data_IF_470925951237
#
_entry.id   IF_470925951237
#
_cell.length_a   1.000
_cell.length_b   1.000
_cell.length_c   1.000
_cell.angle_alpha   90.00
_cell.angle_beta   90.00
_cell.angle_gamma   90.00
#
_symmetry.space_group_name_H-M   'P 1'
#
loop_
_entity.id
_entity.type
_entity.pdbx_description
1 polymer ?
#
# COMPACT_ATOMS: atom_id res chain seq x y z
N UNK A 1 16.72 21.05 -12.04
CA UNK A 1 15.77 21.05 -12.16
C UNK A 1 14.78 21.83 -10.69
N UNK A 2 13.56 22.00 -11.16
CA UNK A 2 12.65 22.53 -10.53
C UNK A 2 11.64 21.89 -9.87
N UNK A 3 11.57 22.29 -8.16
CA UNK A 3 11.30 20.96 -7.25
C UNK A 3 9.30 21.79 -7.70
N UNK A 4 9.02 20.76 -7.44
CA UNK A 4 7.23 21.41 -7.35
C UNK A 4 6.61 21.31 -6.10
N UNK A 5 5.59 21.63 -5.30
CA UNK A 5 4.83 21.58 -4.26
C UNK A 5 3.55 20.67 -4.68
N UNK A 6 3.63 19.30 -4.54
CA UNK A 6 3.14 18.45 -4.83
C UNK A 6 1.69 18.50 -4.38
N UNK A 7 1.17 19.74 -3.22
CA UNK A 7 -0.53 19.86 -3.23
C UNK A 7 -0.79 21.07 -3.50
N UNK A 8 0.06 21.88 -4.43
CA UNK A 8 -0.61 22.89 -5.03
C UNK A 8 -0.06 23.63 -6.59
N UNK A 9 1.20 22.16 -6.54
CA UNK A 9 1.43 22.45 -8.39
C UNK A 9 2.25 23.51 -8.79
N UNK A 10 2.53 24.50 -7.74
CA UNK A 10 3.30 25.53 -8.35
C UNK A 10 4.88 24.94 -7.82
N UNK A 11 5.95 25.86 -8.84
CA UNK A 11 7.33 25.43 -8.08
C UNK A 11 7.68 26.27 -7.18
N UNK A 12 8.55 25.37 -6.60
CA UNK A 12 9.20 26.22 -5.23
C UNK A 12 10.47 26.83 -5.80
N UNK A 13 10.57 28.08 -5.40
CA UNK A 13 11.82 28.82 -5.45
C UNK A 13 12.84 28.50 -5.21
N UNK A 14 14.36 28.06 -5.49
CA UNK A 14 15.51 28.05 -5.52
C UNK A 14 15.95 28.43 -3.65
N UNK A 15 15.35 29.69 -3.64
CA UNK A 15 15.46 30.75 -2.16
C UNK A 15 14.44 30.29 -1.39
N UNK A 16 13.66 29.36 -1.68
CA UNK A 16 12.58 29.53 -0.47
C UNK A 16 12.52 27.73 0.09
N UNK A 17 11.85 28.15 1.59
CA UNK A 17 11.69 26.71 2.54
C UNK A 17 11.35 26.23 1.58
N UNK A 18 11.77 24.42 1.29
CA UNK A 18 11.20 23.26 0.79
C UNK A 18 10.83 22.53 2.02
N UNK A 19 9.71 21.86 2.07
CA UNK A 19 9.32 20.40 3.14
C UNK A 19 9.33 19.15 2.55
N UNK A 20 9.99 18.32 2.81
CA UNK A 20 10.27 16.91 1.91
C UNK A 20 9.40 16.06 2.72
N UNK A 21 8.56 15.20 2.46
CA UNK A 21 8.09 14.22 3.45
C UNK A 21 9.08 12.91 3.24
N UNK A 22 8.94 12.70 4.93
CA UNK A 22 9.79 11.23 5.39
C UNK A 22 9.66 10.07 4.39
N UNK A 23 8.12 9.77 4.30
CA UNK A 23 7.17 8.66 4.12
C UNK A 23 7.14 8.50 2.38
N UNK A 24 7.70 9.65 1.52
CA UNK A 24 7.49 9.89 0.41
C UNK A 24 8.85 10.47 -0.73
N UNK A 25 8.85 9.87 -1.30
CA UNK A 25 10.20 9.95 -2.55
C UNK A 25 9.95 11.55 -2.92
N UNK A 26 9.23 11.78 -3.67
CA UNK A 26 8.91 13.44 -3.78
C UNK A 26 8.05 14.16 -3.73
N UNK A 27 7.03 14.11 -2.43
CA UNK A 27 6.31 14.47 -1.53
C UNK A 27 6.80 15.85 -0.94
N UNK A 28 7.35 16.79 -2.04
CA UNK A 28 7.76 18.30 -1.68
C UNK A 28 5.83 19.37 -1.38
N UNK A 29 6.35 19.73 -0.11
CA UNK A 29 5.52 20.89 0.32
C UNK A 29 6.46 22.23 0.26
N UNK A 30 5.46 22.94 -0.47
CA UNK A 30 5.85 24.34 0.21
C UNK A 30 5.67 25.38 1.55
N UNK A 31 6.59 26.36 2.15
CA UNK A 31 6.25 26.88 3.15
C UNK A 31 4.20 27.30 3.48
N UNK A 32 3.57 27.14 2.82
CA UNK A 32 2.31 27.95 2.68
C UNK A 32 1.49 26.39 2.90
N UNK A 33 1.68 25.54 2.11
CA UNK A 33 1.17 24.24 1.98
C UNK A 33 1.30 23.19 3.48
N UNK A 34 2.30 23.76 4.10
CA UNK A 34 2.74 22.72 4.73
C UNK A 34 2.17 23.27 6.40
N UNK A 35 1.29 24.75 6.52
CA UNK A 35 0.47 24.81 7.50
C UNK A 35 -1.20 24.55 6.92
N UNK A 36 -1.64 24.56 6.21
CA UNK A 36 -2.29 23.89 5.51
C UNK A 36 -2.61 22.47 5.32
N UNK A 37 -1.28 21.61 5.99
CA UNK A 37 -1.95 20.34 5.36
C UNK A 37 -1.95 20.37 7.08
N UNK A 38 -1.44 21.08 8.32
CA UNK A 38 -1.63 20.21 9.46
C UNK A 38 -3.22 19.91 9.96
N UNK A 39 -3.81 20.22 8.89
CA UNK A 39 -5.46 20.65 9.42
C UNK A 39 -6.05 19.48 8.83
N UNK A 40 -4.97 18.25 7.99
CA UNK A 40 -6.11 17.37 7.15
C UNK A 40 -5.55 16.08 7.81
N UNK A 41 -7.23 15.18 7.55
CA UNK A 41 -6.67 13.60 8.51
C UNK A 41 -5.81 12.97 7.87
N UNK A 42 -5.27 13.63 6.52
CA UNK A 42 -3.99 12.35 5.95
C UNK A 42 -2.85 13.28 6.30
N UNK A 43 -2.79 14.05 6.86
CA UNK A 43 -0.91 14.95 7.27
C UNK A 43 -0.41 14.00 8.79
N UNK A 44 -1.49 13.47 9.23
CA UNK A 44 -1.29 12.17 10.38
C UNK A 44 -0.60 11.21 9.75
N UNK A 45 -0.23 11.03 8.91
CA UNK A 45 0.98 10.01 8.25
C UNK A 45 2.17 10.49 7.99
N UNK A 46 2.56 11.38 7.77
CA UNK A 46 3.60 12.19 6.71
C UNK A 46 4.18 12.89 8.05
N UNK A 47 5.10 12.67 8.36
CA UNK A 47 5.99 13.68 9.01
C UNK A 47 7.06 14.25 7.49
N UNK A 48 7.57 15.65 7.69
CA UNK A 48 7.81 16.64 6.89
C UNK A 48 8.99 17.72 7.64
N UNK A 49 10.39 17.30 6.91
CA UNK A 49 11.94 17.85 7.63
C UNK A 49 11.82 19.52 6.56
N UNK A 50 12.08 20.43 7.26
CA UNK A 50 12.74 21.63 6.54
C UNK A 50 14.06 21.33 5.76
N UNK A 51 13.96 21.67 4.83
CA UNK A 51 15.11 22.12 3.94
C UNK A 51 15.46 23.07 3.66
N UNK A 52 16.57 23.66 3.58
CA UNK A 52 17.58 24.70 2.98
C UNK A 52 18.15 24.56 1.94
N UNK A 53 18.09 24.71 0.62
CA UNK A 53 19.24 24.18 -0.68
C UNK A 53 20.21 25.72 -0.71
N UNK A 54 21.11 25.51 0.63
CA UNK A 54 22.43 26.22 0.40
C UNK A 54 23.79 25.29 0.06
N UNK A 55 24.09 25.14 -1.10
CA UNK A 55 25.07 24.69 -1.56
C UNK A 55 25.02 22.82 -1.90
N UNK A 56 25.22 23.36 -3.30
CA UNK A 56 25.55 21.85 -4.03
C UNK A 56 26.10 22.38 -5.52
N UNK A 57 27.54 21.98 -5.62
CA UNK A 57 28.53 22.13 -6.48
C UNK A 57 29.26 21.26 -6.24
N UNK A 58 29.72 20.20 -7.71
CA UNK A 58 30.50 19.20 -8.03
C UNK A 58 30.73 17.83 -7.26
N UNK A 59 30.74 16.86 -8.14
CA UNK A 59 31.66 16.40 -8.55
C UNK A 59 31.59 15.55 -10.05
N UNK A 60 31.51 15.05 -11.00
CA UNK A 60 31.71 14.18 -11.96
C UNK A 60 32.74 13.17 -11.26
N UNK A 61 32.66 11.87 -12.06
CA UNK A 61 33.80 10.94 -11.95
C UNK A 61 33.96 9.54 -11.26
N UNK A 62 33.91 8.50 -11.55
CA UNK A 62 34.61 7.62 -11.55
C UNK A 62 33.91 5.65 -12.18
N UNK A 63 34.36 5.44 -12.88
CA UNK A 63 33.39 4.57 -13.97
C UNK A 63 34.35 3.01 -12.94
N UNK A 64 32.79 2.15 -12.65
CA UNK A 64 33.36 0.41 -12.54
C UNK A 64 32.14 0.01 -13.59
N UNK A 65 32.26 -1.06 -14.32
CA UNK A 65 31.53 -1.80 -15.36
C UNK A 65 31.16 -3.03 -14.98
N UNK A 66 30.10 -2.90 -14.37
CA UNK A 66 29.10 -4.30 -14.12
C UNK A 66 28.08 -3.97 -15.30
N UNK A 67 28.31 -5.35 -15.95
CA UNK A 67 27.21 -5.14 -17.77
C UNK A 67 26.10 -6.03 -16.42
N UNK A 68 24.93 -5.32 -16.10
CA UNK A 68 23.89 -4.82 -15.81
C UNK A 68 23.07 -4.58 -17.29
N UNK A 69 22.32 -5.28 -17.80
CA UNK A 69 21.65 -4.64 -19.30
C UNK A 69 20.31 -3.95 -18.59
N UNK A 70 20.56 -2.42 -17.92
CA UNK A 70 19.59 -1.67 -17.61
C UNK A 70 19.05 -1.30 -18.88
N UNK A 71 17.80 -2.36 -19.52
CA UNK A 71 16.96 -1.77 -19.95
C UNK A 71 15.83 -0.95 -19.55
N UNK A 72 16.22 0.86 -19.54
CA UNK A 72 15.47 1.50 -19.11
C UNK A 72 14.11 1.90 -19.66
N UNK A 73 13.36 1.65 -18.59
CA UNK A 73 12.00 1.69 -18.59
C UNK A 73 11.52 3.35 -18.14
N UNK A 74 11.29 3.88 -19.76
CA UNK A 74 10.41 5.19 -19.27
C UNK A 74 9.21 5.14 -18.44
N UNK A 75 9.06 6.37 -17.87
CA UNK A 75 8.20 7.28 -17.26
C UNK A 75 8.35 8.17 -16.29
N UNK A 76 8.29 9.29 -16.57
CA UNK A 76 8.54 10.22 -15.37
C UNK A 76 7.59 10.75 -14.37
N UNK A 77 6.98 9.25 -13.83
CA UNK A 77 5.55 8.86 -12.89
C UNK A 77 6.03 8.06 -12.19
N UNK A 78 6.25 8.92 -11.12
CA UNK A 78 6.56 8.25 -9.59
C UNK A 78 6.08 6.56 -9.25
N UNK A 79 6.63 5.99 -8.82
CA UNK A 79 6.00 4.05 -8.99
C UNK A 79 4.70 4.47 -7.64
N UNK A 80 5.13 5.51 -7.16
CA UNK A 80 3.91 5.47 -5.57
C UNK A 80 2.34 6.51 -6.14
N UNK A 81 2.79 6.63 -7.40
CA UNK A 81 1.50 7.41 -8.36
C UNK A 81 0.84 6.11 -9.39
N UNK A 82 1.60 5.02 -9.53
CA UNK A 82 1.19 4.19 -10.60
C UNK A 82 0.06 3.29 -10.63
N UNK A 83 -0.84 3.23 -11.40
CA UNK A 83 -1.97 2.02 -11.15
C UNK A 83 -1.47 0.73 -10.48
N UNK A 84 -0.71 0.16 -10.65
CA UNK A 84 0.26 -1.01 -10.11
C UNK A 84 0.04 -0.51 -8.65
N UNK A 85 1.16 0.34 -8.04
CA UNK A 85 1.15 0.81 -6.34
C UNK A 85 -0.27 0.40 -5.60
N UNK A 86 -0.96 1.84 -6.79
CA UNK A 86 -2.38 2.01 -5.99
C UNK A 86 -3.19 1.34 -5.52
N UNK A 87 -3.12 0.60 -6.92
CA UNK A 87 -4.47 -1.25 -7.01
C UNK A 87 -4.09 -2.48 -6.88
N UNK A 88 -2.77 -2.39 -6.94
CA UNK A 88 -2.28 -3.64 -7.20
C UNK A 88 -1.08 -4.48 -5.59
N UNK A 89 -0.68 -5.33 -5.75
CA UNK A 89 0.41 -5.78 -4.39
C UNK A 89 1.48 -5.86 -5.36
N UNK A 90 3.02 -5.03 -5.05
CA UNK A 90 4.40 -5.14 -5.72
C UNK A 90 5.08 -6.56 -5.01
N UNK A 91 6.03 -7.32 -6.31
CA UNK A 91 6.78 -8.36 -5.68
C UNK A 91 8.09 -7.85 -6.56
N UNK A 92 8.98 -8.06 -5.70
CA UNK A 92 10.41 -7.68 -6.37
C UNK A 92 11.40 -8.89 -6.34
N UNK A 93 11.61 -9.11 -7.51
CA UNK A 93 12.88 -10.34 -7.62
C UNK A 93 14.24 -10.20 -6.91
N UNK A 94 14.45 -10.70 -5.74
CA UNK A 94 15.63 -10.80 -5.13
C UNK A 94 17.16 -11.36 -5.55
N UNK A 95 16.90 -11.18 -6.91
CA UNK A 95 18.28 -11.49 -7.61
C UNK A 95 18.69 -10.31 -8.63
N UNK A 96 17.47 -9.82 -9.59
CA UNK A 96 18.04 -8.45 -10.82
C UNK A 96 17.02 -7.03 -9.60
N UNK A 97 16.57 -7.40 -8.63
CA UNK A 97 15.95 -6.38 -7.54
C UNK A 97 15.14 -5.70 -8.54
N UNK A 98 14.62 -5.97 -9.78
CA UNK A 98 13.24 -5.48 -10.88
C UNK A 98 12.09 -5.63 -9.77
N UNK A 99 10.95 -4.82 -9.69
CA UNK A 99 9.69 -4.64 -9.03
C UNK A 99 8.71 -4.93 -10.49
N UNK A 100 7.79 -5.63 -9.47
CA UNK A 100 6.80 -6.07 -10.70
C UNK A 100 5.43 -5.67 -9.93
N UNK A 101 4.36 -5.67 -11.00
CA UNK A 101 2.60 -5.47 -10.05
C UNK A 101 2.55 -7.10 -10.26
N UNK A 102 2.30 -8.13 -9.07
CA UNK A 102 2.59 -9.42 -8.80
C UNK A 102 1.22 -10.13 -10.00
N UNK A 103 0.14 -8.90 -10.24
CA UNK A 103 -0.91 -9.65 -11.03
C UNK A 103 -0.56 -9.76 -12.33
N UNK A 104 0.37 -8.98 -12.87
CA UNK A 104 0.76 -8.67 -14.30
C UNK A 104 2.14 -9.64 -15.06
N UNK A 105 2.55 -10.07 -13.63
CA UNK A 105 3.72 -11.13 -13.98
C UNK A 105 3.79 -12.33 -13.72
N UNK A 106 4.08 -13.42 -14.08
CA UNK A 106 4.48 -15.32 -13.22
C UNK A 106 5.47 -14.32 -12.77
N UNK A 107 5.54 -14.64 -11.01
CA UNK A 107 6.24 -14.10 -10.00
C UNK A 107 6.56 -15.54 -9.12
N UNK A 108 7.48 -16.04 -8.72
CA UNK A 108 7.58 -17.22 -7.59
C UNK A 108 8.68 -17.06 -6.26
N UNK A 109 7.74 -17.31 -5.89
CA UNK A 109 7.84 -17.37 -3.99
C UNK A 109 8.33 -18.46 -3.57
N UNK A 110 9.78 -18.54 -2.62
CA UNK A 110 9.79 -19.67 -2.09
C UNK A 110 9.63 -19.73 -0.55
N UNK A 111 8.66 -21.04 -0.03
CA UNK A 111 8.01 -21.26 0.66
C UNK A 111 8.88 -21.60 2.22
N UNK A 112 10.10 -22.17 2.02
CA UNK A 112 10.99 -22.30 2.84
C UNK A 112 11.90 -21.55 3.27
N UNK A 113 11.75 -20.46 3.19
CA UNK A 113 12.75 -19.20 3.59
C UNK A 113 12.04 -18.18 4.79
N UNK A 114 13.13 -17.91 6.19
CA UNK A 114 12.53 -17.03 6.49
C UNK A 114 11.99 -15.72 6.60
N UNK A 115 12.99 -15.13 5.16
CA UNK A 115 12.03 -14.06 5.16
C UNK A 115 11.74 -13.87 3.20
N UNK A 116 10.75 -13.93 2.97
CA UNK A 116 10.01 -14.18 1.44
C UNK A 116 10.75 -13.96 0.40
N UNK A 117 11.28 -14.88 0.18
CA UNK A 117 12.48 -15.02 -1.23
C UNK A 117 11.47 -15.48 -2.53
N UNK A 118 11.77 -14.22 -3.10
CA UNK A 118 11.21 -14.05 -4.79
C UNK A 118 11.74 -14.14 -5.96
N UNK A 119 11.39 -14.70 -6.91
CA UNK A 119 12.47 -14.96 -8.15
C UNK A 119 11.08 -14.24 -9.45
N UNK A 120 11.86 -13.39 -10.31
CA UNK A 120 10.56 -13.50 -11.69
C UNK A 120 11.38 -14.62 -12.70
N UNK A 121 10.51 -14.41 -13.54
CA UNK A 121 10.81 -15.96 -14.08
C UNK A 121 11.78 -16.05 -15.26
N UNK A 122 12.11 -14.97 -15.45
CA UNK A 122 13.43 -14.78 -16.06
C UNK A 122 14.72 -15.33 -15.51
N UNK A 123 14.53 -15.12 -13.68
CA UNK A 123 16.04 -15.53 -12.97
C UNK A 123 15.76 -17.12 -12.18
N UNK A 124 14.66 -17.74 -12.26
CA UNK A 124 14.02 -18.77 -11.92
C UNK A 124 15.00 -19.75 -12.36
N UNK A 125 15.26 -19.95 -14.03
CA UNK A 125 16.10 -20.89 -14.08
C UNK A 125 17.74 -20.42 -13.74
N UNK A 126 17.56 -20.10 -12.79
CA UNK A 126 19.05 -19.50 -12.86
C UNK A 126 19.07 -19.65 -11.01
N UNK A 127 17.94 -20.09 -10.06
CA UNK A 127 17.65 -20.21 -8.61
C UNK A 127 18.64 -21.19 -7.89
N UNK A 128 19.22 -22.08 -8.81
CA UNK A 128 20.80 -22.98 -8.19
C UNK A 128 21.99 -22.64 -8.27
N UNK A 129 22.39 -21.70 -8.46
CA UNK A 129 23.22 -20.92 -8.84
C UNK A 129 23.67 -19.53 -7.38
N UNK A 130 22.39 -19.60 -6.81
CA UNK A 130 22.56 -18.45 -5.49
C UNK A 130 21.13 -18.44 -4.59
N UNK A 131 20.72 -19.68 -4.71
CA UNK A 131 19.88 -20.08 -3.53
C UNK A 131 19.93 -21.33 -3.26
N UNK A 132 19.44 -22.21 -2.10
CA UNK A 132 19.40 -23.00 -1.91
C UNK A 132 18.55 -24.21 -2.95
N UNK A 133 18.83 -25.37 -3.28
CA UNK A 133 18.56 -26.28 -4.62
C UNK A 133 17.46 -26.74 -3.85
N UNK A 134 17.19 -27.30 -2.31
CA UNK A 134 16.72 -27.89 -1.54
C UNK A 134 15.22 -27.15 -1.64
N UNK A 135 15.12 -25.73 -1.75
CA UNK A 135 13.94 -25.18 -1.56
C UNK A 135 13.34 -25.00 -2.98
N UNK A 136 11.83 -25.01 -2.34
CA UNK A 136 10.67 -25.31 -3.59
C UNK A 136 10.35 -23.94 -3.59
N UNK A 137 10.12 -23.59 -4.99
CA UNK A 137 9.54 -22.38 -5.57
C UNK A 137 7.59 -22.37 -5.54
N UNK A 138 7.23 -21.75 -5.41
CA UNK A 138 5.72 -21.55 -5.73
C UNK A 138 5.87 -20.52 -6.54
N UNK A 139 4.79 -20.79 -8.14
CA UNK A 139 4.58 -19.94 -8.57
C UNK A 139 3.22 -18.96 -8.15
N UNK A 140 3.51 -17.84 -8.18
CA UNK A 140 2.29 -17.04 -7.25
C UNK A 140 0.96 -17.37 -8.14
N UNK A 141 -0.45 -17.12 -7.40
CA UNK A 141 -1.23 -17.11 -7.83
C UNK A 141 -0.92 -16.09 -9.17
N UNK A 142 -1.70 -16.33 -10.76
CA UNK A 142 -1.70 -15.31 -11.69
C UNK A 142 -2.72 -14.34 -11.89
N UNK A 143 -2.80 -13.16 -11.65
CA UNK A 143 -3.66 -11.93 -12.02
C UNK A 143 -5.14 -12.21 -11.30
N UNK A 144 -6.25 -13.26 -11.72
CA UNK A 144 -7.28 -13.12 -10.96
C UNK A 144 -7.37 -13.80 -9.47
N UNK A 145 -6.07 -14.89 -9.20
CA UNK A 145 -6.42 -15.20 -7.65
C UNK A 145 -5.63 -14.06 -6.69
N UNK A 146 -4.92 -13.35 -7.06
CA UNK A 146 -3.99 -12.37 -6.48
C UNK A 146 -5.30 -10.97 -6.66
N UNK A 147 -5.55 -10.71 -7.44
CA UNK A 147 -6.91 -9.77 -7.63
C UNK A 147 -7.89 -10.00 -6.48
N UNK A 148 -8.30 -11.35 -6.49
CA UNK A 148 -9.41 -11.86 -5.44
C UNK A 148 -9.24 -11.97 -4.02
N UNK A 149 -7.87 -12.24 -3.79
CA UNK A 149 -6.94 -11.96 -2.57
C UNK A 149 -7.15 -10.72 -1.97
N UNK A 150 -6.69 -10.04 -2.62
CA UNK A 150 -6.90 -8.58 -2.56
C UNK A 150 -7.70 -7.25 -2.69
N UNK A 151 -8.75 -8.04 -3.49
CA UNK A 151 -10.12 -7.65 -3.53
C UNK A 151 -11.03 -8.06 -2.53
N UNK A 152 -10.60 -9.16 -1.36
CA UNK A 152 -11.46 -9.69 -0.07
C UNK A 152 -10.94 -9.20 1.02
N UNK A 153 -9.77 -7.74 0.72
CA UNK A 153 -9.49 -6.75 1.86
C UNK A 153 -9.97 -5.31 1.26
N UNK A 154 -10.93 -5.14 1.92
CA UNK A 154 -11.97 -4.03 2.10
C UNK A 154 -11.21 -2.64 2.70
N UNK A 155 -12.05 -1.52 2.75
CA UNK A 155 -11.05 -0.15 2.88
C UNK A 155 -11.80 -0.14 4.62
N UNK A 156 -11.39 -0.92 5.55
CA UNK A 156 -11.55 -0.91 7.05
C UNK A 156 -12.48 0.71 7.39
N UNK A 157 -13.64 0.24 8.05
CA UNK A 157 -13.80 1.60 8.38
C UNK A 157 -14.22 3.07 7.91
N UNK A 158 -14.15 2.57 6.47
CA UNK A 158 -14.60 3.37 5.53
C UNK A 158 -15.95 3.26 4.53
N UNK A 159 -16.56 4.57 4.62
CA UNK A 159 -18.23 4.01 4.61
C UNK A 159 -17.98 5.25 3.15
N UNK A 160 -18.98 4.17 1.96
CA UNK A 160 -18.80 4.75 0.20
C UNK A 160 -20.31 6.18 0.92
N UNK A 161 -19.66 7.42 0.51
CA UNK A 161 -21.09 8.23 0.90
C UNK A 161 -21.99 8.31 0.04
N UNK A 162 -21.59 7.59 -1.50
CA UNK A 162 -22.28 7.67 -2.33
C UNK A 162 -23.73 6.77 -2.49
N UNK A 163 -23.54 5.62 -1.40
CA UNK A 163 -24.26 4.35 -1.09
C UNK A 163 -24.21 3.67 0.00
N UNK A 164 -23.80 4.19 1.24
CA UNK A 164 -23.51 3.78 2.83
C UNK A 164 -22.66 2.75 3.20
N UNK A 165 -22.31 2.16 1.88
CA UNK A 165 -21.60 0.91 1.92
C UNK A 165 -20.41 1.02 2.67
N UNK A 166 -20.49 0.15 3.72
CA UNK A 166 -19.16 -0.01 4.93
C UNK A 166 -17.93 -0.97 3.99
N UNK A 167 -16.87 -0.57 4.70
CA UNK A 167 -15.72 -1.68 4.52
C UNK A 167 -15.71 -2.20 3.09
N UNK A 168 -16.17 -1.23 1.89
CA UNK A 168 -16.27 -1.91 0.78
C UNK A 168 -14.71 -2.11 -0.20
N UNK A 169 -14.68 -3.13 -1.02
CA UNK A 169 -13.55 -3.40 -1.72
C UNK A 169 -13.50 -2.59 -2.85
N UNK A 170 -12.62 -3.18 -3.57
CA UNK A 170 -12.07 -2.27 -4.94
C UNK A 170 -11.45 -0.97 -4.71
N UNK A 171 -11.42 0.10 -5.25
CA UNK A 171 -11.13 1.52 -5.65
C UNK A 171 -11.45 2.17 -4.73
N UNK A 172 -10.93 2.97 -3.51
CA UNK A 172 -11.32 3.90 -3.01
C UNK A 172 -10.73 5.53 -3.51
N UNK A 173 -12.33 6.25 -3.92
CA UNK A 173 -12.30 7.55 -4.16
C UNK A 173 -12.21 8.49 -3.49
N UNK A 174 -11.44 9.29 -2.84
CA UNK A 174 -11.38 10.26 -2.20
C UNK A 174 -11.49 12.08 -2.72
N UNK A 175 -12.46 12.68 -2.48
CA UNK A 175 -12.79 13.79 -2.84
C UNK A 175 -11.57 14.93 -2.64
N UNK A 176 -11.07 15.87 -3.44
CA UNK A 176 -9.73 16.15 -2.89
C UNK A 176 -9.96 17.81 -2.34
N UNK A 177 -11.41 18.19 -2.02
CA UNK A 177 -12.11 19.57 -2.26
C UNK A 177 -12.69 19.44 -1.46
N UNK A 178 -13.63 18.58 -0.83
CA UNK A 178 -14.51 18.05 0.34
C UNK A 178 -14.07 18.11 1.74
N UNK A 179 -14.84 19.01 2.71
CA UNK A 179 -14.60 18.48 4.03
C UNK A 179 -15.56 18.43 4.50
N UNK A 180 -15.72 17.60 5.49
CA UNK A 180 -15.46 16.19 5.89
C UNK A 180 -14.78 15.66 4.50
N UNK A 181 -13.95 14.84 4.56
CA UNK A 181 -14.02 13.90 3.86
C UNK A 181 -14.95 13.24 2.96
N UNK A 182 -14.98 12.97 1.73
CA UNK A 182 -16.35 12.27 1.00
C UNK A 182 -15.70 11.71 -0.01
N UNK A 183 -15.79 10.19 0.09
CA UNK A 183 -15.53 8.73 -0.24
C UNK A 183 -16.49 7.78 -1.14
N UNK A 184 -15.71 7.45 -2.35
CA UNK A 184 -16.62 6.94 -3.05
C UNK A 184 -16.37 5.66 -3.22
N UNK A 185 -16.61 4.71 -3.89
CA UNK A 185 -16.39 3.39 -4.41
C UNK A 185 -16.71 3.18 -5.90
N UNK A 186 -15.99 2.45 -6.52
CA UNK A 186 -15.92 2.01 -8.11
C UNK A 186 -17.39 1.94 -8.32
N UNK A 187 -18.51 1.62 -7.69
CA UNK A 187 -19.99 1.81 -8.25
C UNK A 187 -20.34 3.06 -8.17
N UNK A 188 -19.98 3.57 -7.18
CA UNK A 188 -20.29 5.45 -7.14
C UNK A 188 -19.69 6.64 -7.82
N UNK A 189 -18.46 6.20 -8.13
CA UNK A 189 -17.24 6.90 -8.99
C UNK A 189 -17.78 7.14 -10.47
N UNK A 190 -17.88 8.58 -10.73
CA UNK A 190 -18.50 8.89 -12.17
C UNK A 190 -19.64 9.15 -12.35
N UNK A 191 -20.61 8.58 -11.22
CA UNK A 191 -21.84 8.94 -11.00
C UNK A 191 -22.39 9.54 -10.12
N UNK A 192 -21.66 9.61 -8.70
CA UNK A 192 -21.88 10.33 -7.69
C UNK A 192 -20.96 11.74 -7.70
N UNK A 193 -21.14 12.70 -7.02
CA UNK A 193 -20.47 13.94 -6.82
C UNK A 193 -19.43 14.21 -7.85
N UNK A 194 -19.74 14.42 -9.20
CA UNK A 194 -19.08 14.44 -10.45
C UNK A 194 -18.22 15.75 -10.54
N UNK A 195 -18.51 17.00 -9.73
CA UNK A 195 -18.11 17.74 -9.89
C UNK A 195 -16.53 18.55 -9.34
N UNK A 196 -16.15 17.57 -8.67
CA UNK A 196 -15.33 17.81 -7.74
C UNK A 196 -13.83 16.69 -8.34
N UNK A 197 -12.77 17.11 -8.28
CA UNK A 197 -11.72 15.90 -8.67
C UNK A 197 -11.68 14.79 -7.37
N UNK A 198 -10.99 13.80 -7.70
CA UNK A 198 -10.57 12.66 -6.80
C UNK A 198 -9.04 12.18 -7.11
N UNK A 199 -8.66 11.51 -5.61
CA UNK A 199 -7.35 10.98 -5.89
C UNK A 199 -7.93 9.54 -5.07
N UNK A 200 -7.29 8.68 -5.93
CA UNK A 200 -7.35 7.01 -5.61
C UNK A 200 -6.41 7.19 -3.96
N UNK A 201 -7.18 6.25 -3.21
CA UNK A 201 -6.23 5.89 -1.96
C UNK A 201 -6.39 4.61 -1.75
N UNK A 202 -5.28 3.90 -1.91
CA UNK A 202 -4.51 2.71 -1.63
C UNK A 202 -5.36 1.56 -1.00
N UNK A 203 -5.58 0.75 -0.78
CA UNK A 203 -6.17 -0.23 0.42
C UNK A 203 -4.85 -0.59 1.47
N UNK A 204 -5.50 0.00 2.80
CA UNK A 204 -3.73 -0.20 3.65
C UNK A 204 -3.53 -1.41 3.77
N UNK A 205 -4.13 -2.17 4.04
CA UNK A 205 -2.85 -3.75 3.89
C UNK A 205 -2.25 -3.01 2.38
N UNK A 206 -2.56 -3.27 1.35
CA UNK A 206 -1.94 -3.49 0.14
C UNK A 206 -0.77 -2.39 0.18
N UNK A 207 -1.14 -0.79 1.07
CA UNK A 207 0.01 -0.04 0.78
C UNK A 207 1.06 -0.61 1.64
N UNK A 208 0.67 -0.97 2.68
CA UNK A 208 1.57 -1.72 3.67
C UNK A 208 2.07 -2.78 2.88
N UNK A 209 1.83 -3.60 2.33
CA UNK A 209 2.13 -4.99 1.75
C UNK A 209 3.45 -4.37 0.66
N UNK A 210 2.97 -3.30 0.09
CA UNK A 210 4.33 -2.62 -0.99
C UNK A 210 5.15 -1.60 -0.43
N UNK A 211 4.70 -1.35 0.57
CA UNK A 211 5.91 -0.55 1.15
C UNK A 211 6.92 -1.85 2.26
N UNK A 212 6.43 -2.60 2.58
CA UNK A 212 7.42 -3.58 2.52
C UNK A 212 8.01 -4.18 1.80
N UNK A 213 7.74 -4.42 0.61
CA UNK A 213 8.43 -4.92 -0.62
C UNK A 213 9.81 -3.46 -1.44
N UNK A 214 8.83 -2.86 -0.99
CA UNK A 214 10.03 -1.50 -1.32
C UNK A 214 10.72 -1.16 -0.68
N UNK A 215 10.75 -1.38 0.67
CA UNK A 215 11.95 -1.15 1.86
C UNK A 215 12.55 -2.32 2.07
N UNK A 216 12.60 -3.70 1.98
CA UNK A 216 12.82 -5.08 1.66
C UNK A 216 13.98 -4.79 0.70
N UNK A 217 13.84 -4.01 -0.49
CA UNK A 217 14.22 -4.05 -2.11
C UNK A 217 15.54 -3.10 -1.08
N UNK A 218 14.69 -2.41 -0.94
CA UNK A 218 16.06 -0.93 -0.78
C UNK A 218 17.47 -1.48 0.78
N UNK A 219 16.60 -2.19 1.24
CA UNK A 219 18.08 -2.59 2.54
C UNK A 219 18.86 -3.63 1.43
N UNK A 220 17.73 -4.66 0.62
CA UNK A 220 18.77 -5.10 -0.16
C UNK A 220 20.30 -4.87 -0.70
N UNK A 221 19.74 -3.73 -1.79
CA UNK A 221 20.60 -3.12 -2.72
C UNK A 221 21.56 -1.68 -2.06
N UNK A 222 20.99 -1.28 -0.92
CA UNK A 222 21.93 -0.64 0.53
C UNK A 222 23.14 -2.09 1.16
N UNK A 223 22.62 -3.31 0.83
CA UNK A 223 23.42 -4.54 1.87
C UNK A 223 24.94 -4.56 0.49
N UNK A 224 24.55 -4.17 -0.55
CA UNK A 224 25.23 -4.51 -1.58
C UNK A 224 26.45 -3.18 -2.21
N UNK A 225 25.58 -1.97 -1.16
CA UNK A 225 26.48 -0.98 -1.75
C UNK A 225 27.12 -0.33 -0.27
N UNK A 226 27.99 0.03 -0.23
CA UNK A 226 29.03 0.41 0.91
C UNK A 226 29.11 1.86 1.27
N UNK A 227 28.05 2.42 0.25
CA UNK A 227 28.23 4.08 0.11
C UNK A 227 27.53 4.54 1.33
N UNK A 228 28.01 5.34 2.48
CA UNK A 228 26.87 5.52 3.64
C UNK A 228 25.61 6.86 2.93
N UNK A 229 26.46 7.01 1.69
CA UNK A 229 24.83 8.12 0.68
C UNK A 229 24.63 7.58 -0.19
N UNK A 230 24.52 6.47 -0.14
CA UNK A 230 23.45 5.56 -0.67
C UNK A 230 22.17 5.87 -0.80
N UNK A 231 21.14 6.08 -2.28
CA UNK A 231 19.72 5.94 -1.95
C UNK A 231 19.51 5.54 -3.35
N UNK A 232 18.43 4.51 -2.74
CA UNK A 232 17.58 3.93 -3.14
C UNK A 232 17.04 4.89 -4.99
N UNK A 233 17.38 4.00 -5.94
CA UNK A 233 16.95 4.92 -7.20
C UNK A 233 15.85 4.79 -7.55
N UNK A 234 14.69 4.15 -6.94
CA UNK A 234 13.46 4.12 -7.20
C UNK A 234 12.38 4.79 -6.04
N UNK A 235 13.02 4.98 -4.90
CA UNK A 235 12.06 5.09 -3.75
C UNK A 235 13.07 6.55 -3.14
N UNK A 236 14.09 6.84 -3.28
CA UNK A 236 15.00 7.89 -2.92
C UNK A 236 15.55 7.66 -1.33
N UNK A 237 15.30 6.64 -0.81
CA UNK A 237 15.29 6.41 0.43
C UNK A 237 17.02 5.66 0.97
N UNK A 238 17.15 6.33 1.60
CA UNK A 238 18.38 5.57 2.32
C UNK A 238 18.56 4.12 3.14
N UNK A 239 19.53 3.68 3.35
CA UNK A 239 19.33 2.21 4.59
C UNK A 239 18.57 2.59 5.74
N UNK A 240 18.75 3.61 6.30
CA UNK A 240 17.48 4.02 7.61
C UNK A 240 16.31 4.29 7.38
N UNK A 241 16.12 5.07 6.19
CA UNK A 241 14.72 5.49 5.95
C UNK A 241 14.01 4.02 5.18
N UNK A 242 14.67 2.99 4.66
CA UNK A 242 14.04 1.78 4.79
C UNK A 242 13.63 1.10 5.71
N UNK A 243 14.83 1.03 6.84
CA UNK A 243 14.55 -0.02 8.15
C UNK A 243 13.40 0.69 8.71
N UNK A 244 12.69 2.25 8.71
CA UNK A 244 11.68 2.94 9.61
C UNK A 244 10.55 2.49 8.52
N UNK A 245 11.04 2.69 7.50
CA UNK A 245 9.72 2.10 6.29
C UNK A 245 9.04 0.89 6.63
N UNK A 246 9.78 -0.20 6.59
CA UNK A 246 9.63 -2.05 6.79
C UNK A 246 8.97 -1.71 7.87
N UNK A 247 9.48 -0.83 8.94
CA UNK A 247 8.72 -1.22 10.75
C UNK A 247 7.51 -0.84 10.44
N UNK A 248 7.57 0.42 9.92
CA UNK A 248 5.83 1.26 9.99
C UNK A 248 5.06 0.22 9.42
N UNK A 249 5.41 -0.04 8.15
CA UNK A 249 4.53 -1.06 7.03
C UNK A 249 4.20 -2.67 7.93
N UNK A 250 5.06 -3.07 8.63
CA UNK A 250 4.80 -4.17 9.47
C UNK A 250 3.98 -3.63 10.56
N UNK A 251 3.97 -2.56 11.15
CA UNK A 251 3.39 -2.03 12.16
C UNK A 251 1.31 -2.12 11.69
N UNK A 252 1.49 -1.59 10.54
CA UNK A 252 0.61 -1.04 9.51
C UNK A 252 -0.18 -2.45 9.14
N UNK A 253 0.29 -3.21 8.53
CA UNK A 253 -0.17 -4.66 8.33
C UNK A 253 -0.96 -5.49 9.61
N UNK A 254 -0.08 -5.20 10.71
CA UNK A 254 -0.34 -6.00 11.85
C UNK A 254 -1.81 -5.36 12.40
N UNK A 255 -1.66 -3.86 12.22
CA UNK A 255 -2.60 -3.34 12.70
C UNK A 255 -4.07 -3.42 11.92
N UNK A 256 -3.96 -3.93 10.98
CA UNK A 256 -5.02 -4.20 9.80
C UNK A 256 -5.62 -5.43 10.10
N UNK A 257 -4.51 -6.47 9.83
CA UNK A 257 -5.21 -7.99 10.18
C UNK A 257 -6.10 -8.32 11.88
N UNK A 258 -5.37 -6.78 13.10
CA UNK A 258 -5.98 -7.32 13.79
C UNK A 258 -7.50 -6.81 13.82
N UNK A 259 -7.46 -5.20 13.39
CA UNK A 259 -9.09 -4.91 13.13
C UNK A 259 -9.89 -5.91 11.80
N UNK A 260 -9.44 -6.29 10.55
CA UNK A 260 -10.00 -7.18 10.44
C UNK A 260 -11.08 -8.68 10.84
N UNK A 261 -10.13 -8.99 12.14
CA UNK A 261 -10.60 -10.10 12.93
C UNK A 261 -11.34 -9.66 13.96
N UNK A 262 -11.10 -8.36 14.43
CA UNK A 262 -12.44 -7.80 15.03
C UNK A 262 -13.60 -7.63 14.38
N UNK A 263 -13.35 -7.04 13.55
CA UNK A 263 -14.79 -7.16 12.40
C UNK A 263 -15.51 -8.30 12.12
N UNK A 264 -14.51 -9.63 11.96
CA UNK A 264 -15.17 -11.07 11.82
C UNK A 264 -15.64 -11.47 13.16
N UNK A 265 -15.01 -11.44 14.02
CA UNK A 265 -15.69 -11.71 15.35
C UNK A 265 -17.03 -10.45 15.93
N UNK A 266 -16.99 -9.77 15.69
CA UNK A 266 -18.36 -8.69 15.54
C UNK A 266 -19.62 -9.26 14.38
N UNK A 267 -19.27 -9.31 13.86
CA UNK A 267 -20.22 -10.00 12.63
C UNK A 267 -20.76 -11.55 13.21
N UNK A 268 -19.67 -12.25 13.35
CA UNK A 268 -20.07 -13.99 14.06
C UNK A 268 -20.77 -13.45 15.18
N UNK A 269 -20.43 -12.56 16.17
CA UNK A 269 -21.14 -12.73 17.65
C UNK A 269 -22.79 -12.54 17.02
N UNK A 270 -22.73 -11.53 16.11
CA UNK A 270 -24.44 -10.90 15.73
C UNK A 270 -25.29 -11.74 14.80
N UNK A 271 -24.32 -12.58 14.03
CA UNK A 271 -25.17 -14.09 13.28
C UNK A 271 -25.51 -14.73 14.70
N UNK A 272 -24.72 -15.02 15.29
CA UNK A 272 -25.03 -15.86 16.93
C UNK A 272 -26.22 -15.03 17.44
N UNK A 273 -25.94 -13.99 17.78
CA UNK A 273 -27.22 -13.38 19.05
C UNK A 273 -28.74 -13.44 17.93
N UNK A 274 -28.50 -13.38 16.83
CA UNK A 274 -29.71 -13.65 15.79
C UNK A 274 -30.25 -15.15 15.68
N UNK A 275 -29.15 -15.92 15.88
CA UNK A 275 -29.60 -17.13 15.30
C UNK A 275 -30.61 -17.71 17.21
N UNK A 276 -29.68 -16.96 18.03
CA UNK A 276 -31.02 -17.74 19.51
C UNK A 276 -32.11 -16.98 19.55
N UNK A 277 -32.10 -15.59 19.24
CA UNK A 277 -33.07 -15.16 18.83
C UNK A 277 -34.35 -15.73 18.24
N UNK A 278 -33.86 -16.34 17.15
CA UNK A 278 -34.74 -17.28 15.91
C UNK A 278 -35.20 -18.79 17.20
N UNK A 279 -33.99 -19.41 17.75
CA UNK A 279 -34.37 -19.96 18.25
C UNK A 279 -35.54 -19.72 19.85
N UNK A 280 -35.01 -18.93 20.20
CA UNK A 280 -36.16 -18.68 21.32
C UNK A 280 -37.48 -18.22 21.11
N UNK A 281 -37.71 -17.83 19.75
CA UNK A 281 -39.37 -17.61 19.01
C UNK A 281 -39.75 -18.69 18.62
N UNK A 282 -39.02 -20.10 18.23
CA UNK A 282 -39.36 -21.07 18.20
C UNK A 282 -40.01 -21.90 19.56
N UNK A 283 -39.58 -21.72 20.02
CA UNK A 283 -39.35 -22.22 21.28
C UNK A 283 -40.73 -21.72 22.39
N UNK A 284 -40.76 -20.82 22.49
CA UNK A 284 -41.65 -19.84 22.65
C UNK A 284 -42.92 -19.75 21.76
N UNK A 285 -43.35 -20.58 20.79
CA UNK A 285 -43.78 -20.58 19.80
C UNK A 285 -44.50 -22.09 20.41
N UNK A 286 -43.72 -22.67 20.31
CA UNK A 286 -44.00 -24.17 21.03
C UNK A 286 -44.46 -24.98 22.09
N UNK A 287 -44.41 -23.88 22.92
CA UNK A 287 -44.43 -23.58 24.34
C UNK A 287 -46.31 -23.24 24.65
N UNK A 288 -46.20 -22.54 23.38
CA UNK A 288 -47.94 -21.66 23.34
C UNK A 288 -48.41 -22.61 23.15
N UNK A 289 -48.54 -23.39 21.87
CA UNK A 289 -48.92 -24.39 21.25
C UNK A 289 -49.77 -25.33 22.43
N UNK A 290 -48.44 -25.98 22.83
CA UNK A 290 -48.68 -27.51 24.02
C UNK A 290 -49.51 -27.13 25.06
N UNK A 291 -49.26 -25.33 25.47
CA UNK A 291 -50.60 -24.57 26.41
C UNK A 291 -51.82 -24.92 26.04
N UNK A 292 -52.41 -24.46 24.90
CA UNK A 292 -53.22 -24.49 24.00
C UNK A 292 -54.06 -25.79 23.99
N UNK A 293 -53.09 -27.05 24.02
CA UNK A 293 -53.76 -28.42 23.61
C UNK A 293 -53.72 -29.16 24.99
N UNK A 294 -52.89 -28.94 26.04
CA UNK A 294 -53.63 -29.47 27.60
C UNK A 294 -55.03 -28.88 28.20
N UNK A 295 -55.48 -27.72 27.55
CA UNK A 295 -57.14 -26.97 27.52
C UNK A 295 -58.01 -27.30 27.12
N UNK A 296 -57.72 -28.22 26.30
CA UNK A 296 -59.24 -29.52 25.93
C UNK A 296 -58.97 -30.40 26.12
#
# INVERSE_FOLDING_TARGET
MATLCTSCGQQILLSSIIYKCHQCANHYLCKSCTKLNRNRAIAQYHTFDKISKSNETRQESAKVSFNVVHRQQETNSSIFDSDGYLKGALVYCRYCHRIFNSVKVTFFKCEQCPSPFGLCNECLPQARSFHPSVHKFLKLPSGDNMLRLLQNYGHLDVICDGCSTSSFTGTRYQCEECVPSFDLCDNCFGKKHTHHRFKIVPNSLVHALNQQELAQRALDLASLNNDPQWRDSITGWTKVDAERVLEQANADEKAYKTRLDEIVQIANRRVEQERQRLQDTMDFSWKMQMLNLQNI
#
